data_IF_088055454109
#
_entry.id   IF_088055454109
#
_cell.length_a   1.000
_cell.length_b   1.000
_cell.length_c   1.000
_cell.angle_alpha   90.00
_cell.angle_beta   90.00
_cell.angle_gamma   90.00
#
_symmetry.space_group_name_H-M   'P 1'
#
loop_
_entity.id
_entity.type
_entity.pdbx_description
1 polymer ?
#
# COMPACT_ATOMS: atom_id res chain seq x y z
N UNK A 1 9.60 7.45 -2.27
CA UNK A 1 9.20 8.60 -2.60
C UNK A 1 10.05 10.25 -2.84
N UNK A 2 9.90 10.49 -1.54
CA UNK A 2 10.56 12.04 -1.08
C UNK A 2 12.35 12.04 -1.61
N UNK A 3 12.57 11.10 -1.53
CA UNK A 3 14.32 10.65 -2.10
C UNK A 3 14.18 10.88 -3.34
N UNK A 4 13.42 9.73 -3.77
CA UNK A 4 13.66 9.78 -5.54
C UNK A 4 13.03 11.43 -6.29
N UNK A 5 12.27 11.75 -5.41
CA UNK A 5 12.00 13.21 -5.99
C UNK A 5 13.23 14.22 -5.86
N UNK A 6 13.49 14.48 -4.57
CA UNK A 6 14.98 15.30 -4.35
C UNK A 6 15.96 15.15 -5.46
N UNK A 7 16.26 13.54 -5.89
CA UNK A 7 17.11 13.46 -6.35
C UNK A 7 17.24 13.85 -7.86
N UNK A 8 16.19 13.55 -8.67
CA UNK A 8 15.09 14.33 -10.05
C UNK A 8 15.54 15.41 -9.77
N UNK A 9 14.98 16.55 -8.70
CA UNK A 9 15.21 17.76 -8.76
C UNK A 9 16.83 18.58 -8.95
N UNK A 10 17.57 17.17 -7.99
CA UNK A 10 19.18 17.85 -8.41
C UNK A 10 19.42 18.20 -10.12
N UNK A 11 18.80 16.95 -10.47
CA UNK A 11 19.36 16.71 -11.86
C UNK A 11 18.55 17.47 -12.79
N UNK A 12 17.06 18.02 -12.76
CA UNK A 12 16.21 18.46 -13.29
C UNK A 12 15.96 19.73 -12.57
N UNK A 13 16.27 20.32 -12.52
CA UNK A 13 16.14 22.08 -11.69
C UNK A 13 15.06 22.76 -11.73
N UNK A 14 14.60 22.80 -13.46
CA UNK A 14 13.77 23.19 -14.08
C UNK A 14 12.90 22.65 -14.09
N UNK A 15 12.05 21.39 -13.97
CA UNK A 15 11.15 20.81 -13.99
C UNK A 15 10.23 21.22 -12.58
N UNK A 16 8.83 21.19 -12.84
CA UNK A 16 8.19 21.53 -11.70
C UNK A 16 7.24 20.59 -11.30
N UNK A 17 7.31 19.93 -10.08
CA UNK A 17 6.43 18.87 -9.67
C UNK A 17 5.51 19.57 -8.97
N UNK A 18 4.02 18.86 -9.41
CA UNK A 18 2.60 18.98 -8.27
C UNK A 18 2.58 17.46 -7.43
N UNK A 19 2.49 17.27 -6.52
CA UNK A 19 2.25 16.00 -6.01
C UNK A 19 1.06 16.00 -4.92
N UNK A 20 -0.30 15.37 -5.61
CA UNK A 20 -1.50 14.66 -5.20
C UNK A 20 -1.75 13.57 -4.29
N UNK A 21 -2.35 13.54 -4.00
CA UNK A 21 -2.23 11.82 -2.35
C UNK A 21 -4.18 11.78 -2.59
N UNK A 22 -4.24 10.90 -2.70
CA UNK A 22 -5.61 10.52 -2.80
C UNK A 22 -6.01 8.63 -2.52
N UNK A 23 -6.80 8.28 -2.67
CA UNK A 23 -7.35 6.85 -2.66
C UNK A 23 -7.14 6.23 -4.28
N UNK A 24 -7.09 4.57 -4.06
CA UNK A 24 -6.43 4.30 -5.42
C UNK A 24 -7.51 4.53 -6.72
N UNK A 25 -8.87 5.13 -5.97
CA UNK A 25 -10.37 5.46 -6.98
C UNK A 25 -9.48 6.88 -7.62
N UNK A 26 -9.05 8.28 -6.66
CA UNK A 26 -8.96 9.40 -7.19
C UNK A 26 -7.51 9.14 -8.19
N UNK A 27 -6.48 8.36 -7.64
CA UNK A 27 -5.55 8.08 -8.75
C UNK A 27 -6.19 7.41 -9.99
N UNK A 28 -7.20 6.51 -10.32
CA UNK A 28 -7.29 6.48 -11.18
C UNK A 28 -8.30 7.33 -12.08
N UNK A 29 -8.96 8.19 -11.31
CA UNK A 29 -9.89 8.81 -11.86
C UNK A 29 -8.81 10.29 -12.52
N UNK A 30 -8.04 10.82 -12.24
CA UNK A 30 -7.12 11.88 -12.19
C UNK A 30 -6.24 11.47 -12.92
N UNK A 31 -5.73 9.94 -13.53
CA UNK A 31 -4.86 9.60 -14.59
C UNK A 31 -5.75 9.15 -15.76
N UNK A 32 -7.24 9.20 -15.56
CA UNK A 32 -7.87 8.61 -16.83
C UNK A 32 -8.19 10.40 -17.35
N UNK A 33 -8.59 11.30 -16.37
CA UNK A 33 -8.99 12.29 -16.86
C UNK A 33 -7.69 13.45 -17.34
N UNK A 34 -6.51 12.94 -17.22
CA UNK A 34 -5.31 14.22 -17.18
C UNK A 34 -5.44 14.89 -16.43
N UNK A 35 -5.73 14.83 -14.84
CA UNK A 35 -5.43 15.88 -14.17
C UNK A 35 -4.02 15.23 -13.43
N UNK A 36 -3.71 14.57 -13.30
CA UNK A 36 -2.20 14.13 -13.44
C UNK A 36 -1.13 13.08 -14.65
N UNK A 37 -0.02 13.48 -15.27
CA UNK A 37 0.64 12.62 -16.07
C UNK A 37 0.85 11.15 -15.47
N UNK A 38 0.95 11.09 -14.26
CA UNK A 38 1.01 9.12 -13.86
C UNK A 38 0.68 9.55 -12.31
N UNK A 39 0.82 8.20 -12.19
CA UNK A 39 0.19 7.48 -10.45
C UNK A 39 0.77 6.27 -10.20
N UNK A 40 0.96 6.41 -8.73
CA UNK A 40 1.60 5.24 -8.13
C UNK A 40 -0.31 4.67 -7.67
N UNK A 41 -0.30 3.10 -8.09
CA UNK A 41 -1.26 2.10 -8.13
C UNK A 41 -0.50 0.62 -7.09
N UNK A 42 -1.38 -0.21 -6.70
CA UNK A 42 -1.36 -1.18 -6.76
C UNK A 42 -2.15 -1.90 -7.96
N UNK A 43 -1.29 -2.77 -8.64
CA UNK A 43 -1.35 -3.74 -10.03
C UNK A 43 -2.84 -4.25 -9.90
N UNK A 44 -3.31 -4.50 -8.56
CA UNK A 44 -4.49 -4.83 -8.39
C UNK A 44 -5.86 -4.47 -8.33
N UNK A 45 -5.56 -2.53 -8.63
CA UNK A 45 -6.30 -1.49 -8.29
C UNK A 45 -6.50 -0.29 -9.14
N UNK A 46 -4.80 -1.17 -11.22
CA UNK A 46 -4.84 -0.03 -11.80
C UNK A 46 -6.21 -0.26 -13.02
N UNK A 47 -7.22 -0.92 -12.76
CA UNK A 47 -8.37 -1.74 -13.86
C UNK A 47 -7.67 -1.61 -15.16
N UNK A 48 -7.79 -0.95 -16.50
CA UNK A 48 -7.84 -1.08 -17.54
C UNK A 48 -6.28 -0.09 -17.95
N UNK A 49 -5.73 0.99 -16.76
CA UNK A 49 -4.33 1.69 -16.92
C UNK A 49 -3.37 0.69 -17.09
N UNK A 50 -2.14 1.18 -18.00
CA UNK A 50 -0.96 0.15 -17.82
C UNK A 50 -0.45 0.81 -16.80
N UNK A 51 0.09 -0.28 -16.30
CA UNK A 51 0.96 -0.34 -14.85
C UNK A 51 2.46 -0.57 -15.36
N UNK A 52 3.65 0.20 -14.72
CA UNK A 52 4.71 -0.63 -15.13
C UNK A 52 5.09 -1.08 -13.26
N UNK A 53 5.18 -2.06 -13.12
CA UNK A 53 5.30 -2.88 -11.79
C UNK A 53 6.59 -2.19 -11.56
N UNK A 54 7.20 -1.76 -10.49
CA UNK A 54 8.40 -0.96 -9.53
C UNK A 54 8.52 -1.81 -8.04
N UNK A 55 7.39 -2.27 -7.32
CA UNK A 55 8.04 -3.12 -6.36
C UNK A 55 6.73 -3.80 -5.56
N UNK A 56 7.44 -4.96 -4.59
CA UNK A 56 6.70 -5.91 -4.10
C UNK A 56 6.80 -5.50 -2.56
N UNK A 57 5.45 -5.51 -1.66
CA UNK A 57 5.52 -4.64 -0.34
C UNK A 57 4.66 -5.65 0.32
N UNK A 58 5.55 -6.58 1.12
CA UNK A 58 4.83 -7.39 2.00
C UNK A 58 3.18 -7.43 2.68
N UNK A 59 2.54 -7.70 2.73
CA UNK A 59 1.37 -7.71 3.60
C UNK A 59 1.52 -8.14 4.99
N UNK A 60 1.21 -7.73 5.87
CA UNK A 60 1.84 -8.45 7.61
C UNK A 60 0.27 -8.03 8.24
N UNK A 61 0.01 -9.02 9.55
CA UNK A 61 -0.67 -9.22 9.94
C UNK A 61 -0.03 -8.20 11.55
N UNK A 62 -0.55 -7.35 11.91
CA UNK A 62 -0.15 -6.45 13.07
C UNK A 62 -1.13 -6.70 14.19
N UNK A 63 -0.42 -6.83 15.34
CA UNK A 63 -1.68 -6.81 16.37
C UNK A 63 -0.71 -5.88 17.98
N UNK A 64 -1.59 -6.19 18.89
CA UNK A 64 -0.75 -5.18 19.85
C UNK A 64 0.39 -5.72 20.49
N UNK A 65 1.30 -4.99 20.94
CA UNK A 65 2.57 -5.22 21.79
C UNK A 65 2.99 -6.10 22.28
N UNK A 66 1.69 -6.15 23.08
CA UNK A 66 1.72 -7.64 24.70
C UNK A 66 0.57 -9.01 23.83
N UNK A 67 0.33 -8.45 22.40
CA UNK A 67 -0.66 -10.20 22.32
C UNK A 67 0.35 -11.30 22.01
N UNK A 68 -0.68 -12.17 23.02
CA UNK A 68 -0.57 -13.52 23.21
C UNK A 68 -0.56 -14.50 21.92
N UNK A 69 0.25 -14.93 21.22
CA UNK A 69 0.36 -15.81 20.37
C UNK A 69 0.15 -17.82 20.85
N UNK A 70 -0.74 -18.21 20.29
CA UNK A 70 -1.13 -19.65 20.79
C UNK A 70 0.30 -20.34 20.58
N UNK A 71 0.61 -20.03 19.31
CA UNK A 71 2.20 -21.08 18.79
C UNK A 71 2.95 -20.06 18.29
N UNK A 72 4.62 -20.21 19.14
CA UNK A 72 6.00 -19.52 18.78
C UNK A 72 6.10 -20.08 17.68
N UNK A 73 5.35 -19.43 16.20
CA UNK A 73 5.79 -18.72 14.67
C UNK A 73 6.18 -17.87 14.78
N UNK A 74 6.80 -17.72 13.93
CA UNK A 74 7.27 -16.08 13.46
C UNK A 74 5.91 -15.53 12.43
N UNK A 75 4.98 -15.94 12.32
CA UNK A 75 3.66 -16.42 11.42
C UNK A 75 2.51 -16.05 11.68
N UNK A 76 1.66 -15.38 10.98
CA UNK A 76 0.16 -15.37 11.26
C UNK A 76 -0.84 -16.28 10.55
N UNK A 77 -1.22 -17.55 10.77
CA UNK A 77 -2.15 -18.34 9.93
C UNK A 77 -3.52 -17.41 10.03
N UNK A 78 -4.74 -17.91 8.73
CA UNK A 78 -5.33 -17.94 8.80
C UNK A 78 -6.53 -18.21 9.96
N UNK A 79 -6.07 -19.30 10.34
CA UNK A 79 -7.04 -20.13 11.41
C UNK A 79 -6.71 -18.91 12.39
N UNK A 80 -5.55 -18.27 12.82
CA UNK A 80 -5.11 -18.05 13.89
C UNK A 80 -5.81 -16.31 14.01
N UNK A 81 -5.70 -15.88 12.66
CA UNK A 81 -6.29 -14.52 11.98
C UNK A 81 -7.44 -14.49 12.32
N UNK A 82 -8.82 -15.60 12.24
CA UNK A 82 -10.17 -15.66 12.67
C UNK A 82 -10.43 -15.58 13.83
N UNK A 83 -9.41 -16.00 14.85
CA UNK A 83 -10.13 -15.62 15.96
C UNK A 83 -9.93 -14.82 16.82
N UNK A 84 -9.37 -13.47 16.23
CA UNK A 84 -9.57 -12.31 16.49
C UNK A 84 -10.30 -11.16 15.77
N UNK A 85 -10.83 -10.34 16.78
CA UNK A 85 -11.49 -9.13 15.65
C UNK A 85 -10.29 -8.42 14.89
N UNK A 86 -10.96 -7.47 14.20
CA UNK A 86 -10.31 -6.65 13.37
C UNK A 86 -10.75 -5.34 13.43
N UNK A 87 -9.38 -4.40 13.02
CA UNK A 87 -9.43 -3.00 12.72
C UNK A 87 -9.42 -3.19 11.29
N UNK A 88 -10.75 -2.50 10.79
CA UNK A 88 -10.37 -3.05 8.99
C UNK A 88 -10.62 -1.32 8.31
N UNK A 89 -9.76 -1.26 7.01
CA UNK A 89 -10.18 -0.33 6.29
C UNK A 89 -11.15 -0.32 5.67
N UNK A 90 -11.75 0.81 5.23
CA UNK A 90 -12.83 1.10 4.48
C UNK A 90 -12.57 0.10 3.55
N UNK A 91 -13.75 -0.24 2.16
CA UNK A 91 -13.34 -1.34 1.43
C UNK A 91 -12.69 -0.53 0.07
N UNK A 92 -12.59 0.65 -0.17
CA UNK A 92 -12.11 1.06 -1.39
C UNK A 92 -10.47 1.99 -1.19
N UNK A 93 -10.59 1.53 0.43
CA UNK A 93 -8.99 2.04 0.42
C UNK A 93 -7.66 1.12 0.33
N UNK A 94 -8.30 -0.45 0.20
CA UNK A 94 -7.23 -1.49 -0.02
C UNK A 94 -8.01 -2.94 -0.55
N UNK A 95 -8.46 -3.02 -1.95
CA UNK A 95 -7.72 -3.72 -2.65
C UNK A 95 -7.42 -5.22 -2.31
N UNK A 96 -6.46 -5.15 -2.14
CA UNK A 96 -5.15 -5.77 -1.89
C UNK A 96 -5.30 -7.02 -0.86
N UNK A 97 -5.76 -6.30 0.52
CA UNK A 97 -6.07 -6.91 1.47
C UNK A 97 -7.43 -7.26 1.76
N UNK A 98 -8.68 -7.00 0.84
CA UNK A 98 -9.82 -7.50 0.70
C UNK A 98 -9.86 -8.90 -0.32
N UNK A 99 -8.72 -8.76 -1.07
CA UNK A 99 -8.59 -9.72 -2.50
C UNK A 99 -8.19 -11.05 -1.30
N UNK A 100 -6.88 -10.72 -0.69
CA UNK A 100 -6.66 -11.56 0.72
C UNK A 100 -7.60 -12.43 1.47
N UNK A 101 -8.39 -11.52 1.78
CA UNK A 101 -9.46 -11.70 3.00
C UNK A 101 -10.44 -13.03 1.91
N UNK A 102 -10.79 -12.34 0.82
CA UNK A 102 -11.57 -13.50 0.08
C UNK A 102 -11.06 -14.52 -0.58
N UNK A 103 -9.64 -14.94 -0.50
CA UNK A 103 -9.27 -15.88 -1.59
C UNK A 103 -8.65 -16.54 -0.48
N UNK A 104 -9.09 -16.51 1.15
CA UNK A 104 -8.42 -17.46 1.96
C UNK A 104 -9.85 -17.49 2.77
N UNK A 105 -10.87 -17.12 2.38
CA UNK A 105 -12.55 -17.71 3.00
C UNK A 105 -12.20 -16.97 4.47
N UNK A 106 -11.59 -16.07 4.65
CA UNK A 106 -11.52 -14.85 5.82
C UNK A 106 -12.39 -14.02 6.16
N UNK A 107 -13.26 -14.42 7.22
CA UNK A 107 -14.40 -13.54 7.54
C UNK A 107 -13.80 -12.81 8.60
N UNK A 108 -13.83 -11.60 8.55
CA UNK A 108 -13.53 -10.92 10.03
C UNK A 108 -14.71 -10.10 10.39
N UNK A 109 -14.61 -10.66 12.11
CA UNK A 109 -15.36 -9.62 12.77
C UNK A 109 -15.04 -8.31 13.17
N UNK A 110 -15.85 -7.43 12.28
CA UNK A 110 -15.31 -5.72 13.29
C UNK A 110 -16.34 -4.98 13.06
N UNK A 111 -16.08 -4.22 14.18
CA UNK A 111 -16.94 -3.27 14.65
C UNK A 111 -16.33 -1.68 14.07
N UNK A 112 -15.32 -1.73 13.96
CA UNK A 112 -14.27 -0.28 13.28
C UNK A 112 -13.94 -0.47 12.01
N UNK A 113 -14.88 0.45 11.44
CA UNK A 113 -13.78 1.18 10.07
C UNK A 113 -13.28 2.44 9.66
N UNK A 114 -12.10 2.21 9.52
CA UNK A 114 -11.09 3.48 9.71
C UNK A 114 -10.78 3.48 8.05
N UNK A 115 -10.39 5.11 8.02
CA UNK A 115 -10.04 5.59 6.48
C UNK A 115 -8.31 5.43 6.29
N UNK A 116 -7.90 5.64 7.36
CA UNK A 116 -6.32 6.48 7.17
C UNK A 116 -6.12 5.07 8.31
N UNK A 117 -4.18 4.56 7.83
CA UNK A 117 -3.66 3.68 8.66
C UNK A 117 -3.00 3.83 9.64
N UNK A 118 -2.90 5.44 10.04
CA UNK A 118 -2.40 5.56 11.66
C UNK A 118 -3.33 5.20 12.45
N UNK A 119 -4.66 6.27 12.16
CA UNK A 119 -5.85 5.82 12.97
C UNK A 119 -6.17 4.16 13.21
N UNK A 120 -5.39 3.22 12.11
CA UNK A 120 -5.74 2.18 12.11
C UNK A 120 -5.02 1.04 13.41
N UNK A 121 -3.47 2.08 12.97
CA UNK A 121 -2.94 1.33 13.60
C UNK A 121 -2.58 1.32 15.06
N UNK A 122 -2.91 3.08 15.17
CA UNK A 122 -3.18 3.51 16.82
C UNK A 122 -4.87 2.11 17.24
N UNK A 123 -5.41 2.14 16.57
CA UNK A 123 -6.28 1.30 17.54
C UNK A 123 -5.90 -0.13 17.49
N UNK A 124 -5.13 -0.39 17.00
CA UNK A 124 -4.37 -1.99 16.74
C UNK A 124 -3.58 -1.72 18.34
N UNK A 125 -2.71 -0.90 18.42
CA UNK A 125 -2.18 -0.42 19.38
C UNK A 125 -2.73 -0.38 20.93
N UNK A 126 -3.73 0.51 21.12
CA UNK A 126 -4.84 0.25 21.85
C UNK A 126 -5.63 -1.15 22.52
N UNK A 127 -5.20 -2.28 21.58
CA UNK A 127 -5.61 -3.55 21.76
C UNK A 127 -7.33 -3.55 21.03
N UNK A 128 -8.02 -2.78 20.34
CA UNK A 128 -9.18 -3.22 20.20
C UNK A 128 -9.61 -3.71 18.97
N UNK A 129 -8.12 -4.75 18.02
CA UNK A 129 -8.43 -5.62 17.40
C UNK A 129 -6.93 -5.99 16.75
N UNK A 130 -6.61 -6.68 15.88
CA UNK A 130 -5.67 -6.75 14.94
C UNK A 130 -5.67 -6.02 13.34
N UNK A 131 -4.75 -6.00 12.26
CA UNK A 131 -5.33 -5.20 11.32
C UNK A 131 -4.41 -6.20 9.94
N UNK A 132 -4.70 -5.99 8.90
CA UNK A 132 -3.42 -6.26 8.01
C UNK A 132 -2.83 -5.04 7.52
N UNK A 133 -1.62 -5.01 7.07
CA UNK A 133 -1.25 -3.65 7.02
C UNK A 133 -0.14 -3.99 5.83
N UNK A 134 0.13 -3.31 4.61
CA UNK A 134 1.16 -3.13 4.14
C UNK A 134 2.67 -3.07 4.95
N UNK A 135 4.25 -3.39 4.56
CA UNK A 135 5.06 -3.22 5.15
C UNK A 135 5.44 -1.86 5.12
N UNK A 136 5.43 -1.26 3.97
CA UNK A 136 5.62 0.23 3.53
C UNK A 136 5.31 1.35 4.95
N UNK A 137 3.84 0.70 4.78
CA UNK A 137 3.45 1.73 5.69
C UNK A 137 3.61 1.70 7.16
N UNK A 138 4.16 0.56 7.62
CA UNK A 138 4.83 0.57 8.61
C UNK A 138 6.32 1.23 9.04
N UNK A 139 6.81 1.53 8.21
CA UNK A 139 7.72 2.74 8.40
C UNK A 139 7.50 3.98 9.18
N UNK A 140 8.44 3.57 10.06
CA UNK A 140 8.47 5.20 11.08
C UNK A 140 6.82 5.53 12.02
N UNK A 141 6.22 4.08 11.80
CA UNK A 141 5.31 4.57 13.11
C UNK A 141 5.15 5.21 13.98
N UNK A 142 4.55 6.02 14.89
CA UNK A 142 4.39 6.24 15.94
C UNK A 142 4.00 5.23 17.46
N UNK A 143 3.79 4.16 17.40
CA UNK A 143 2.56 3.29 17.84
C UNK A 143 3.94 1.67 17.72
N UNK A 144 3.92 1.43 19.36
CA UNK A 144 4.48 0.29 19.37
C UNK A 144 3.30 -0.89 19.23
N UNK A 145 3.42 -1.73 18.46
CA UNK A 145 3.03 -2.70 17.55
C UNK A 145 4.18 -3.89 17.39
N UNK A 146 3.00 -5.22 17.37
CA UNK A 146 4.67 -6.72 16.95
C UNK A 146 3.74 -6.79 15.78
N UNK A 147 4.73 -7.21 14.68
CA UNK A 147 4.30 -7.42 13.18
C UNK A 147 4.75 -8.90 12.93
N UNK A 148 3.81 -9.87 12.46
CA UNK A 148 3.79 -11.37 11.74
C UNK A 148 3.49 -11.32 10.07
N UNK A 149 4.62 -12.01 9.48
CA UNK A 149 4.27 -12.70 8.28
C UNK A 149 3.01 -13.16 8.39
N UNK A 150 2.33 -13.22 7.24
CA UNK A 150 1.36 -14.05 7.26
C UNK A 150 1.61 -15.17 6.40
N UNK A 151 0.32 -16.70 6.93
CA UNK A 151 0.55 -17.94 6.12
C UNK A 151 -0.97 -18.35 5.55
N UNK A 152 -1.35 -17.94 4.34
CA UNK A 152 -0.12 -18.30 3.37
C UNK A 152 0.46 -16.56 3.52
N UNK A 153 1.87 -16.35 2.85
CA UNK A 153 1.97 -15.18 2.09
C UNK A 153 1.31 -14.42 1.75
N UNK A 154 1.54 -13.02 1.56
CA UNK A 154 0.57 -12.02 0.50
C UNK A 154 1.47 -10.64 0.52
N UNK A 155 1.54 -10.18 -0.95
CA UNK A 155 2.10 -8.86 -0.64
C UNK A 155 1.08 -8.37 -2.24
N UNK A 156 1.14 -6.93 -2.03
CA UNK A 156 0.90 -5.90 -2.98
C UNK A 156 1.70 -5.81 -3.88
N UNK A 157 1.54 -6.01 -5.17
CA UNK A 157 2.64 -4.74 -5.82
C UNK A 157 1.98 -3.37 -6.84
N UNK A 158 3.07 -2.25 -6.27
CA UNK A 158 2.80 -1.22 -6.65
C UNK A 158 3.48 -1.27 -7.79
N UNK A 159 3.14 -0.51 -8.27
CA UNK A 159 3.48 -0.32 -10.26
C UNK A 159 3.39 1.64 -10.21
N UNK A 160 3.72 1.92 -11.52
CA UNK A 160 3.88 3.29 -11.88
C UNK A 160 2.46 3.20 -13.06
N UNK A 161 1.50 3.89 -12.78
CA UNK A 161 0.31 3.73 -13.67
C UNK A 161 -0.24 5.20 -14.52
N UNK A 162 0.25 4.78 -16.18
CA UNK A 162 -0.21 6.08 -16.99
C UNK A 162 -1.07 5.88 -17.94
N UNK A 163 -2.25 6.49 -18.49
CA UNK A 163 -2.73 6.46 -19.87
C UNK A 163 -2.19 5.77 -20.97
N UNK A 164 -1.22 6.81 -21.28
CA UNK A 164 -0.10 6.59 -22.45
C UNK A 164 1.43 6.81 -21.77
N UNK A 165 2.37 5.84 -21.36
CA UNK A 165 3.27 6.50 -21.53
C UNK A 165 4.00 6.93 -22.95
N UNK A 166 3.60 6.34 -23.44
CA UNK A 166 4.70 6.82 -24.93
C UNK A 166 4.04 8.34 -25.69
N UNK A 167 2.84 8.79 -24.88
CA UNK A 167 2.41 10.02 -25.16
C UNK A 167 2.51 11.10 -24.25
N UNK A 168 3.31 10.75 -23.41
CA UNK A 168 3.58 11.72 -21.97
C UNK A 168 4.18 12.55 -22.58
N UNK A 169 3.82 14.29 -22.05
CA UNK A 169 5.15 15.24 -21.63
C UNK A 169 6.70 14.94 -21.62
N UNK A 170 8.06 15.20 -22.75
CA UNK A 170 8.64 15.13 -22.21
C UNK A 170 9.49 15.54 -20.85
N UNK A 171 9.04 16.57 -20.13
CA UNK A 171 9.27 16.57 -18.51
C UNK A 171 8.65 15.27 -17.57
N UNK A 172 7.05 14.91 -18.02
CA UNK A 172 6.57 13.75 -17.12
C UNK A 172 7.15 12.74 -17.51
N UNK A 173 7.76 11.98 -19.14
CA UNK A 173 8.37 11.20 -19.27
C UNK A 173 9.27 10.70 -18.48
N UNK A 174 10.35 12.32 -18.37
CA UNK A 174 11.85 11.70 -17.72
C UNK A 174 11.62 11.25 -16.17
N UNK A 175 10.53 12.43 -15.81
CA UNK A 175 10.36 11.81 -14.43
C UNK A 175 10.04 10.33 -13.92
N UNK A 176 8.78 10.18 -15.03
CA UNK A 176 8.40 8.55 -15.05
C UNK A 176 9.71 7.89 -15.44
N UNK A 177 10.67 7.87 -16.00
CA UNK A 177 11.72 6.94 -16.92
C UNK A 177 12.54 7.09 -15.45
N UNK A 178 12.93 7.99 -15.00
CA UNK A 178 14.04 8.43 -13.20
C UNK A 178 13.21 7.18 -12.71
N UNK A 179 11.94 7.54 -11.91
CA UNK A 179 11.44 6.51 -10.84
C UNK A 179 11.07 5.07 -11.18
N UNK A 180 10.90 4.72 -12.49
CA UNK A 180 10.88 3.06 -13.09
C UNK A 180 12.41 2.60 -12.67
N UNK A 181 12.97 3.41 -13.36
CA UNK A 181 14.59 2.98 -13.45
C UNK A 181 15.34 2.87 -12.23
N UNK A 182 15.37 3.61 -11.18
CA UNK A 182 15.28 3.56 -9.76
C UNK A 182 15.30 2.13 -9.53
N UNK A 183 13.87 1.46 -8.83
CA UNK A 183 13.82 1.04 -8.83
C UNK A 183 14.14 -0.69 -9.64
N UNK A 184 14.51 -0.16 -10.79
CA UNK A 184 15.20 -1.46 -11.53
C UNK A 184 16.52 -2.18 -11.17
N UNK A 185 17.01 -0.82 -10.62
CA UNK A 185 18.21 -0.98 -10.57
C UNK A 185 18.77 -1.50 -9.05
N UNK A 186 17.75 -1.70 -7.86
CA UNK A 186 17.42 -1.75 -6.97
C UNK A 186 16.84 -3.33 -6.51
#
# INVERSE_FOLDING_TARGET
>A
MPEIIKSFEKEYPNIWIEVFEGTYDDVNYWIKNGVVDFGFLSTSSAGDLPIEPIYRDPLLCIVPKNFKKDLATDTMSIEEMSRHRFVVQRESTDADIQNYLKQNNLEVQTGYHVVDDLSTIAMVANGFGICIMPELVMNDIPYEVTRYRMQPDACRVIGVAALNPALMPPAARTLYDHIVNHYKND
#
